data_IF_109644451707
#
_entry.id   IF_109644451707
#
_cell.length_a   1.000
_cell.length_b   1.000
_cell.length_c   1.000
_cell.angle_alpha   90.00
_cell.angle_beta   90.00
_cell.angle_gamma   90.00
#
_symmetry.space_group_name_H-M   'P 1'
#
loop_
_entity.id
_entity.type
_entity.pdbx_description
1 polymer ?
#
# COMPACT_ATOMS: atom_id res chain seq x y z
N UNK A 1 -11.23 -12.68 -7.36
CA UNK A 1 -9.53 -12.57 -8.27
C UNK A 1 -9.12 -13.29 -8.85
N UNK A 2 -8.53 -13.44 -9.90
CA UNK A 2 -8.04 -13.81 -11.05
C UNK A 2 -6.71 -14.01 -11.79
N UNK A 3 -6.28 -15.60 -12.29
CA UNK A 3 -4.96 -15.02 -12.33
C UNK A 3 -5.03 -14.38 -14.34
N UNK A 4 -3.71 -14.45 -14.84
CA UNK A 4 -3.83 -13.64 -16.27
C UNK A 4 -4.38 -14.67 -17.08
N UNK A 5 -4.64 -16.05 -17.01
CA UNK A 5 -4.94 -16.87 -17.58
C UNK A 5 -6.69 -17.09 -17.38
N UNK A 6 -6.94 -16.15 -16.28
CA UNK A 6 -8.68 -16.21 -15.92
C UNK A 6 -8.91 -17.48 -14.60
N UNK A 7 -7.72 -18.24 -14.61
CA UNK A 7 -7.97 -19.00 -13.28
C UNK A 7 -8.07 -18.48 -11.76
N UNK A 8 -9.07 -18.61 -11.46
CA UNK A 8 -9.61 -18.24 -9.66
C UNK A 8 -8.05 -18.05 -8.75
N UNK A 9 -8.11 -17.79 -8.42
CA UNK A 9 -6.79 -17.70 -7.05
C UNK A 9 -7.41 -18.59 -6.22
N UNK A 10 -6.49 -19.28 -5.46
CA UNK A 10 -7.10 -20.22 -4.06
C UNK A 10 -6.43 -19.55 -2.96
N UNK A 11 -7.05 -19.54 -1.82
CA UNK A 11 -6.78 -19.41 -0.44
C UNK A 11 -6.49 -20.21 0.04
N UNK A 12 -5.48 -20.84 0.96
CA UNK A 12 -5.90 -21.84 2.41
C UNK A 12 -5.03 -21.20 3.20
N UNK A 13 -5.95 -21.42 4.63
CA UNK A 13 -5.58 -20.66 5.84
C UNK A 13 -4.72 -21.71 6.69
N UNK A 14 -3.70 -21.80 6.62
CA UNK A 14 -2.96 -23.25 7.56
C UNK A 14 -2.84 -22.67 8.96
N UNK A 15 -2.97 -24.06 9.90
CA UNK A 15 -2.91 -23.43 11.32
C UNK A 15 -1.66 -22.18 11.46
N UNK A 16 -0.80 -22.12 11.24
CA UNK A 16 -0.13 -21.40 11.69
C UNK A 16 -0.48 -20.00 11.14
N UNK A 17 -0.98 -20.03 9.83
CA UNK A 17 -2.01 -18.81 9.65
C UNK A 17 -2.76 -17.78 10.43
N UNK A 18 -3.48 -19.19 10.65
CA UNK A 18 -4.60 -18.93 11.81
C UNK A 18 -4.41 -18.26 13.16
N UNK A 19 -3.16 -18.64 13.59
CA UNK A 19 -2.52 -18.57 14.86
C UNK A 19 -1.59 -17.02 14.95
N UNK A 20 -1.25 -17.22 13.98
CA UNK A 20 -1.03 -15.56 12.90
C UNK A 20 -1.87 -14.22 13.01
N UNK A 21 -3.30 -14.68 12.59
CA UNK A 21 -4.24 -14.13 12.49
C UNK A 21 -5.06 -13.76 13.90
N UNK A 22 -4.94 -14.82 14.84
CA UNK A 22 -5.45 -14.14 16.43
C UNK A 22 -4.43 -13.53 17.14
N UNK A 23 -3.39 -13.56 17.08
CA UNK A 23 -2.10 -12.54 17.51
C UNK A 23 -2.40 -10.96 17.17
N UNK A 24 -2.74 -10.93 15.85
CA UNK A 24 -2.95 -9.82 15.13
C UNK A 24 -4.42 -9.01 15.77
N UNK A 25 -5.06 -9.96 15.62
CA UNK A 25 -6.47 -9.44 16.08
C UNK A 25 -6.50 -9.33 17.39
N UNK A 26 -5.79 -9.48 18.12
CA UNK A 26 -5.57 -9.34 19.84
C UNK A 26 -5.10 -8.41 19.78
N UNK A 27 -3.56 -7.80 18.75
CA UNK A 27 -2.71 -6.92 19.52
C UNK A 27 -2.76 -5.93 18.73
N UNK A 28 -3.10 -5.88 17.38
CA UNK A 28 -3.19 -5.19 16.54
C UNK A 28 -4.33 -4.19 16.52
N UNK A 29 -5.78 -4.83 16.76
CA UNK A 29 -7.27 -4.43 16.55
C UNK A 29 -7.52 -3.73 17.90
N UNK A 30 -6.90 -4.02 18.67
CA UNK A 30 -7.36 -3.22 20.46
C UNK A 30 -7.22 -2.59 20.39
N UNK A 31 -7.89 -1.59 21.77
CA UNK A 31 -6.91 -0.47 22.66
C UNK A 31 -5.41 -0.75 23.51
N UNK A 32 -4.82 0.44 23.15
CA UNK A 32 -3.95 0.22 24.22
C UNK A 32 -4.03 0.43 25.24
N UNK A 33 -4.36 -0.76 26.31
CA UNK A 33 -4.29 -0.87 27.81
C UNK A 33 -2.96 -0.31 28.31
N UNK A 34 -2.03 0.71 28.69
CA UNK A 34 -1.14 1.50 29.35
C UNK A 34 -2.02 0.98 30.90
N UNK A 35 -1.01 0.52 31.57
CA UNK A 35 -1.44 0.25 33.46
C UNK A 35 -1.01 1.81 33.80
N UNK A 36 -0.23 2.84 33.62
CA UNK A 36 -0.29 4.14 33.65
C UNK A 36 -1.01 5.37 33.31
N UNK A 37 -1.94 6.37 33.91
CA UNK A 37 -2.50 7.02 33.54
C UNK A 37 -1.94 7.97 33.06
N UNK A 38 -1.37 7.95 31.53
CA UNK A 38 -0.69 9.07 30.49
C UNK A 38 -1.49 9.42 29.95
N UNK A 39 -2.07 10.45 29.33
CA UNK A 39 -2.59 10.58 28.25
C UNK A 39 -2.96 9.89 26.90
N UNK A 40 -3.20 9.18 26.73
CA UNK A 40 -3.73 7.57 25.92
C UNK A 40 -3.62 8.25 24.34
N UNK A 41 -3.98 9.65 24.21
CA UNK A 41 -3.97 10.33 22.63
C UNK A 41 -2.76 10.53 22.83
N UNK A 42 -2.06 11.35 22.79
CA UNK A 42 -0.45 11.99 22.79
C UNK A 42 0.37 11.65 22.79
N UNK A 43 0.62 9.82 23.06
CA UNK A 43 1.36 8.89 23.24
C UNK A 43 0.94 8.14 21.43
N UNK A 44 -0.35 7.69 21.19
CA UNK A 44 -0.86 7.43 20.26
C UNK A 44 -0.58 8.30 19.08
N UNK A 45 -0.68 9.26 18.56
CA UNK A 45 -0.43 10.60 17.85
C UNK A 45 1.32 10.29 17.55
N UNK A 46 1.77 10.37 18.62
CA UNK A 46 3.41 10.46 18.43
C UNK A 46 3.90 8.80 17.79
N UNK A 47 3.32 7.96 17.93
CA UNK A 47 3.46 6.06 17.92
C UNK A 47 3.03 6.43 16.28
N UNK A 48 1.75 6.88 15.64
CA UNK A 48 1.47 7.11 14.63
C UNK A 48 2.05 7.86 13.87
N UNK A 49 3.08 9.25 14.17
CA UNK A 49 3.45 10.40 13.48
C UNK A 49 5.21 9.54 13.19
N UNK A 50 5.33 8.74 13.91
CA UNK A 50 6.90 8.05 13.91
C UNK A 50 6.54 6.59 13.11
N UNK A 51 5.83 6.23 13.07
CA UNK A 51 5.94 4.93 12.19
C UNK A 51 5.52 5.59 10.72
N UNK A 52 4.85 6.27 10.59
CA UNK A 52 4.13 7.32 9.13
C UNK A 52 5.60 7.99 8.51
N UNK A 53 6.80 8.31 9.28
CA UNK A 53 7.64 9.18 8.88
C UNK A 53 8.50 7.74 8.69
N UNK A 54 8.90 6.71 9.47
CA UNK A 54 9.22 5.14 9.11
C UNK A 54 8.78 4.72 7.79
N UNK A 55 7.48 4.09 8.10
CA UNK A 55 7.35 3.63 6.37
C UNK A 55 7.46 4.61 5.07
N UNK A 56 7.15 5.96 5.50
CA UNK A 56 7.42 6.55 4.33
C UNK A 56 8.91 7.16 3.55
N UNK A 57 10.11 6.64 4.48
CA UNK A 57 10.95 6.53 4.26
C UNK A 57 11.28 5.29 3.57
N UNK A 58 11.44 3.70 4.25
CA UNK A 58 11.19 2.74 4.24
C UNK A 58 10.78 2.23 3.14
N UNK A 59 9.50 2.18 2.51
CA UNK A 59 8.74 2.27 1.60
C UNK A 59 9.27 2.92 0.23
N UNK A 60 10.11 4.01 0.37
CA UNK A 60 10.36 4.83 -0.64
C UNK A 60 11.84 4.38 -1.28
N UNK A 61 12.47 3.97 -0.03
CA UNK A 61 13.76 3.63 -0.26
C UNK A 61 14.01 2.14 -0.92
N UNK A 62 13.22 1.33 -0.53
CA UNK A 62 12.65 -0.03 -0.97
C UNK A 62 13.01 0.23 -3.07
N UNK A 63 12.05 1.41 -3.27
CA UNK A 63 12.04 1.45 -4.65
C UNK A 63 12.80 2.74 -5.01
N UNK A 64 13.61 2.23 -4.25
CA UNK A 64 15.34 3.34 -4.95
C UNK A 64 15.45 5.31 -4.73
N UNK A 65 14.62 5.17 -3.67
CA UNK A 65 15.15 6.54 -2.90
C UNK A 65 16.40 6.84 -2.19
N UNK A 66 17.77 7.50 -2.77
CA UNK A 66 19.03 7.43 -1.97
C UNK A 66 18.97 8.55 -1.30
N UNK A 67 17.95 9.02 -0.44
CA UNK A 67 17.93 9.83 0.50
C UNK A 67 18.34 8.89 2.18
N UNK A 68 19.54 9.74 2.82
CA UNK A 68 19.37 9.00 4.18
C UNK A 68 17.97 9.36 5.02
N UNK A 69 17.87 8.17 6.04
CA UNK A 69 17.02 8.31 6.79
C UNK A 69 17.32 10.10 7.79
N UNK A 70 18.17 10.20 8.00
CA UNK A 70 18.22 11.34 8.90
C UNK A 70 17.31 12.83 7.99
N UNK A 71 18.22 12.89 6.84
CA UNK A 71 18.02 13.91 6.19
C UNK A 71 16.31 14.31 6.17
N UNK A 72 15.62 12.40 5.09
CA UNK A 72 14.53 12.15 5.60
C UNK A 72 13.65 12.41 6.57
N UNK A 73 13.74 12.18 7.80
CA UNK A 73 13.47 12.66 8.70
C UNK A 73 13.58 14.46 9.05
N UNK A 74 14.80 14.76 8.90
CA UNK A 74 14.72 16.30 8.84
C UNK A 74 13.64 17.11 8.04
N UNK A 75 13.61 16.92 7.03
CA UNK A 75 12.80 17.46 6.22
C UNK A 75 11.46 17.16 6.25
N UNK A 76 11.06 15.73 6.94
CA UNK A 76 9.54 15.72 6.93
C UNK A 76 8.98 16.43 8.61
N UNK A 77 10.09 16.54 9.44
CA UNK A 77 9.75 17.32 10.52
C UNK A 77 9.80 18.67 10.91
N UNK A 78 11.00 19.46 9.97
CA UNK A 78 10.85 20.83 9.19
C UNK A 78 9.98 21.20 8.50
N UNK A 79 9.00 20.50 7.45
CA UNK A 79 8.05 20.29 6.58
C UNK A 79 8.75 21.42 5.66
N UNK A 80 9.97 21.03 5.08
CA UNK A 80 11.15 22.13 3.98
C UNK A 80 10.32 21.20 2.74
N UNK A 81 10.36 21.59 1.93
CA UNK A 81 10.25 21.32 0.37
C UNK A 81 11.45 19.94 0.47
N UNK A 82 10.72 19.14 -0.48
CA UNK A 82 11.80 18.44 -1.21
C UNK A 82 13.17 18.86 -2.09
N UNK A 83 14.34 18.66 -2.13
CA UNK A 83 15.44 19.12 -2.81
C UNK A 83 16.14 18.50 -4.45
N UNK A 84 15.31 16.94 -4.33
CA UNK A 84 15.97 15.74 -5.21
C UNK A 84 14.59 14.96 -5.02
N UNK A 85 14.78 14.25 -6.31
CA UNK A 85 14.06 12.87 -6.69
C UNK A 85 13.75 11.78 -5.45
N UNK A 86 14.87 11.46 -4.50
CA UNK A 86 14.49 10.88 -3.58
C UNK A 86 14.02 11.14 -2.29
N UNK A 87 14.23 12.85 -1.83
CA UNK A 87 13.37 13.63 -1.25
C UNK A 87 11.61 13.57 -1.38
N UNK A 88 11.67 13.97 -2.91
CA UNK A 88 9.91 13.90 -3.60
C UNK A 88 9.52 12.28 -3.27
N UNK A 89 9.85 11.89 -3.52
CA UNK A 89 9.32 10.18 -3.69
C UNK A 89 8.83 10.18 -2.04
N UNK A 90 9.96 10.22 -1.06
CA UNK A 90 10.01 10.04 0.64
C UNK A 90 8.76 10.96 1.08
N UNK A 91 8.66 12.31 0.25
CA UNK A 91 7.23 13.62 0.51
C UNK A 91 6.04 12.94 0.27
N UNK A 92 5.85 12.30 -1.59
CA UNK A 92 5.05 12.50 -1.70
C UNK A 92 4.39 10.94 -0.57
N UNK A 93 5.30 10.02 -0.53
CA UNK A 93 4.44 8.98 0.53
C UNK A 93 4.15 9.34 1.46
N UNK A 94 4.70 10.23 2.42
CA UNK A 94 4.32 10.91 3.66
C UNK A 94 2.72 11.32 3.19
N UNK A 95 2.60 12.36 2.84
CA UNK A 95 1.76 12.82 2.23
C UNK A 95 0.27 11.90 1.73
N UNK A 96 0.74 10.90 0.85
CA UNK A 96 -0.26 10.08 0.92
C UNK A 96 -0.68 8.87 1.76
N UNK A 97 0.19 8.56 2.77
CA UNK A 97 -0.30 7.70 3.55
C UNK A 97 -0.95 8.90 4.62
N UNK A 98 -0.24 10.42 5.22
CA UNK A 98 -1.66 11.33 5.98
C UNK A 98 -3.03 11.05 5.27
N UNK A 99 -3.08 11.07 4.12
CA UNK A 99 -4.60 11.09 3.71
C UNK A 99 -4.68 10.40 3.52
N UNK A 100 -3.94 8.91 3.58
CA UNK A 100 -5.17 7.53 3.42
C UNK A 100 -5.87 7.45 4.72
N UNK A 101 -5.12 7.99 5.49
CA UNK A 101 -6.00 7.81 7.24
C UNK A 101 -7.54 8.84 7.20
N UNK A 102 -7.86 9.84 6.09
CA UNK A 102 -9.16 10.75 6.19
C UNK A 102 -10.16 9.72 5.08
N UNK A 103 -9.34 9.29 4.08
CA UNK A 103 -10.16 8.06 3.28
C UNK A 103 -10.49 6.72 3.70
N UNK A 104 -9.89 6.31 5.00
CA UNK A 104 -10.33 4.74 5.27
C UNK A 104 -11.77 5.15 5.49
N UNK A 105 -12.95 5.49 5.61
CA UNK A 105 -14.18 5.33 5.37
C UNK A 105 -14.71 5.10 4.25
N UNK A 106 -14.17 5.62 3.14
CA UNK A 106 -14.21 5.58 1.56
C UNK A 106 -14.16 4.48 1.11
N UNK A 107 -15.24 3.63 -0.27
CA UNK A 107 -15.22 3.10 -0.69
C UNK A 107 -13.97 2.75 -1.70
N UNK A 108 -12.85 1.80 -1.58
CA UNK A 108 -12.06 1.85 -2.95
C UNK A 108 -12.62 1.69 -3.89
N UNK A 109 -12.25 2.82 -4.98
CA UNK A 109 -12.94 2.82 -6.24
C UNK A 109 -11.17 2.78 -7.25
N UNK A 110 -11.82 1.92 -8.76
CA UNK A 110 -10.53 2.30 -9.67
C UNK A 110 -10.12 3.50 -10.10
N UNK A 111 -10.79 4.94 -9.65
CA UNK A 111 -10.26 6.35 -9.74
C UNK A 111 -9.96 6.56 -8.42
N UNK A 112 -10.59 6.02 -7.26
CA UNK A 112 -8.99 6.09 -5.97
C UNK A 112 -7.64 5.81 -5.99
N UNK A 113 -7.65 4.31 -6.52
CA UNK A 113 -6.49 3.49 -6.82
C UNK A 113 -5.60 4.84 -7.53
N UNK A 114 -6.08 5.12 -8.88
CA UNK A 114 -5.24 6.33 -9.98
C UNK A 114 -4.85 7.15 -9.37
N UNK A 115 -5.87 7.98 -7.99
CA UNK A 115 -5.56 8.91 -7.16
C UNK A 115 -4.37 8.61 -6.74
N UNK A 116 -4.25 7.34 -5.88
CA UNK A 116 -3.26 7.42 -4.79
C UNK A 116 -2.14 7.16 -5.56
N UNK A 117 -2.15 6.44 -6.68
CA UNK A 117 -0.77 6.35 -7.57
C UNK A 117 -0.44 7.73 -8.05
N UNK A 118 -1.11 8.46 -8.40
CA UNK A 118 -0.93 9.87 -9.24
C UNK A 118 -0.18 10.66 -7.89
N UNK A 119 -0.80 10.69 -6.66
CA UNK A 119 0.27 10.95 -5.28
C UNK A 119 1.44 10.83 -5.35
N UNK A 120 1.61 9.42 -5.10
CA UNK A 120 2.75 8.85 -4.95
C UNK A 120 3.78 9.31 -5.89
N UNK A 121 3.36 9.33 -7.17
CA UNK A 121 4.39 9.25 -8.54
C UNK A 121 4.26 10.87 -8.53
N UNK A 122 3.87 11.72 -8.31
CA UNK A 122 4.04 13.09 -8.59
C UNK A 122 5.80 13.50 -8.81
N UNK A 123 6.14 14.19 -9.51
CA UNK A 123 7.33 14.60 -10.30
C UNK A 123 8.55 13.89 -10.00
N UNK A 124 7.78 12.74 -10.13
CA UNK A 124 8.83 11.18 -9.69
C UNK A 124 9.19 10.57 -10.68
N UNK A 125 7.88 10.05 -11.91
CA UNK A 125 8.17 9.78 -13.07
C UNK A 125 9.30 10.32 -14.13
N UNK A 126 9.40 9.82 -15.17
CA UNK A 126 10.52 10.18 -16.21
C UNK A 126 9.55 10.57 -17.33
N UNK A 127 7.95 10.31 -17.31
CA UNK A 127 7.13 10.91 -18.30
C UNK A 127 6.10 11.17 -16.80
N UNK A 128 5.54 12.84 -16.70
CA UNK A 128 5.23 12.75 -15.64
C UNK A 128 3.80 12.73 -16.16
N UNK A 129 3.05 12.75 -17.49
CA UNK A 129 1.80 12.24 -18.04
C UNK A 129 1.67 10.93 -17.27
N UNK A 130 2.54 10.00 -16.77
CA UNK A 130 1.85 8.95 -16.59
C UNK A 130 1.09 8.00 -15.01
N UNK A 131 1.31 9.82 -14.58
CA UNK A 131 1.51 9.58 -13.12
C UNK A 131 -0.34 9.49 -12.90
N UNK A 132 -0.97 8.28 -11.98
CA UNK A 132 -2.40 8.30 -12.08
C UNK A 132 -3.00 7.42 -13.64
N UNK A 133 -2.18 7.00 -14.29
CA UNK A 133 -2.63 6.40 -15.26
C UNK A 133 -2.30 4.71 -15.32
N UNK A 134 -2.96 3.73 -15.82
CA UNK A 134 -2.65 2.21 -16.29
C UNK A 134 -1.68 2.44 -17.10
N UNK A 135 -0.86 1.76 -17.48
CA UNK A 135 -0.10 1.61 -18.77
C UNK A 135 -0.91 1.17 -19.94
N UNK A 136 -0.28 1.22 -21.06
CA UNK A 136 -0.76 1.17 -22.37
C UNK A 136 -0.28 0.00 -23.12
N UNK A 137 1.16 -0.61 -22.71
CA UNK A 137 1.84 -1.31 -23.18
C UNK A 137 1.78 -2.76 -22.46
N UNK A 138 2.70 -4.02 -22.97
CA UNK A 138 3.17 -4.80 -22.08
C UNK A 138 4.87 -5.46 -22.06
N UNK A 139 5.15 -4.27 -22.21
CA UNK A 139 6.46 -3.95 -22.26
C UNK A 139 6.93 -3.81 -20.34
N UNK A 140 6.20 -3.66 -19.48
CA UNK A 140 6.33 -3.85 -18.10
C UNK A 140 6.25 -5.18 -17.90
N UNK A 141 7.32 -5.54 -17.15
CA UNK A 141 7.87 -7.07 -16.26
C UNK A 141 8.03 -6.84 -15.29
N UNK A 142 8.30 -7.94 -14.13
CA UNK A 142 9.18 -7.87 -13.21
C UNK A 142 10.17 -8.83 -13.19
N UNK A 143 11.41 -7.88 -12.93
CA UNK A 143 12.99 -8.40 -13.13
C UNK A 143 13.64 -8.72 -11.91
N UNK A 144 14.33 -9.75 -11.75
CA UNK A 144 15.59 -9.46 -10.88
C UNK A 144 16.39 -8.73 -11.29
N UNK A 145 16.49 -7.76 -10.48
CA UNK A 145 17.91 -6.69 -11.07
C UNK A 145 19.37 -7.43 -10.95
N UNK A 146 19.25 -8.69 -10.28
CA UNK A 146 20.49 -8.71 -10.39
C UNK A 146 20.93 -9.62 -12.24
N UNK A 147 20.18 -10.29 -12.14
CA UNK A 147 20.39 -11.44 -13.36
C UNK A 147 19.66 -11.05 -14.62
N UNK A 148 18.64 -9.65 -14.54
CA UNK A 148 17.77 -9.40 -15.85
C UNK A 148 16.81 -10.07 -16.06
N UNK A 149 16.52 -11.26 -15.24
CA UNK A 149 15.41 -12.31 -15.61
C UNK A 149 14.31 -12.24 -14.96
N UNK A 150 13.31 -12.41 -16.01
CA UNK A 150 11.91 -11.71 -16.12
C UNK A 150 11.27 -12.89 -14.60
N UNK A 151 10.78 -12.86 -13.94
CA UNK A 151 10.57 -13.15 -12.79
C UNK A 151 9.03 -13.60 -13.12
N UNK A 152 7.75 -12.65 -13.57
CA UNK A 152 6.80 -12.16 -13.61
C UNK A 152 6.09 -11.72 -15.01
N UNK A 153 5.37 -11.92 -15.96
CA UNK A 153 5.18 -10.90 -16.99
C UNK A 153 3.73 -11.25 -16.82
N UNK A 154 3.45 -9.33 -16.48
CA UNK A 154 2.09 -8.91 -15.93
C UNK A 154 0.75 -9.46 -16.65
N UNK A 155 -0.60 -9.39 -16.65
CA UNK A 155 -1.62 -9.36 -17.88
C UNK A 155 -1.80 -8.29 -18.34
N UNK A 156 -2.44 -8.50 -19.28
CA UNK A 156 -2.40 -7.48 -20.90
C UNK A 156 -2.99 -6.23 -20.51
N UNK A 157 -2.30 -5.17 -20.86
CA UNK A 157 -2.50 -3.85 -20.47
C UNK A 157 -4.28 -3.58 -20.68
N UNK A 158 -5.04 -3.94 -21.50
CA UNK A 158 -6.34 -4.06 -21.82
C UNK A 158 -7.04 -4.46 -20.65
N UNK A 159 -6.78 -5.49 -20.01
CA UNK A 159 -7.43 -6.03 -19.34
C UNK A 159 -7.38 -5.35 -17.83
N UNK A 160 -6.40 -4.51 -18.13
CA UNK A 160 -6.40 -3.49 -16.38
C UNK A 160 -7.09 -2.74 -15.80
N UNK A 161 -8.36 -2.40 -16.38
CA UNK A 161 -9.26 -1.53 -16.20
C UNK A 161 -10.34 -2.53 -15.05
N UNK A 162 -10.87 -3.85 -16.35
CA UNK A 162 -11.88 -4.66 -15.36
C UNK A 162 -11.16 -5.26 -14.19
N UNK A 163 -9.95 -5.49 -14.41
CA UNK A 163 -8.86 -5.92 -12.64
C UNK A 163 -8.82 -4.97 -12.00
N UNK A 164 -8.91 -3.90 -12.32
CA UNK A 164 -9.04 -2.62 -11.06
C UNK A 164 -10.17 -2.78 -10.37
N UNK A 165 -11.53 -2.44 -11.38
CA UNK A 165 -12.58 -2.60 -10.86
C UNK A 165 -13.51 -3.99 -9.81
N UNK A 166 -12.36 -5.45 -10.51
CA UNK A 166 -12.62 -6.37 -9.39
C UNK A 166 -11.95 -6.59 -8.55
N UNK A 167 -10.78 -5.75 -8.64
CA UNK A 167 -10.00 -5.77 -6.76
C UNK A 167 -10.65 -4.69 -6.18
N UNK A 168 -11.33 -3.55 -6.86
CA UNK A 168 -11.76 -2.74 -5.83
C UNK A 168 -13.19 -3.20 -5.22
N UNK A 169 -14.24 -3.96 -6.00
CA UNK A 169 -14.94 -4.80 -5.75
C UNK A 169 -14.71 -5.94 -4.50
N UNK A 170 -13.41 -6.44 -4.49
CA UNK A 170 -13.09 -7.23 -3.34
C UNK A 170 -12.57 -6.60 -1.97
N UNK A 171 -11.74 -5.18 -2.50
CA UNK A 171 -11.67 -4.53 -1.39
C UNK A 171 -12.55 -4.21 -0.32
N UNK A 172 -13.70 -3.47 -1.42
CA UNK A 172 -15.12 -3.58 -0.40
C UNK A 172 -15.92 -4.55 0.22
N UNK A 173 -15.33 -5.56 0.23
CA UNK A 173 -16.52 -6.60 0.74
C UNK A 173 -16.20 -6.65 2.21
N UNK A 174 -16.78 -6.86 2.57
CA UNK A 174 -16.76 -6.74 4.26
C UNK A 174 -17.82 -8.42 5.13
N UNK A 175 -17.41 -8.49 6.21
CA UNK A 175 -17.72 -9.52 7.23
C UNK A 175 -18.60 -10.47 6.62
N UNK A 176 -19.80 -9.47 6.14
CA UNK A 176 -21.10 -10.37 5.45
C UNK A 176 -20.86 -10.89 4.24
N UNK A 177 -19.93 -10.63 3.89
CA UNK A 177 -19.67 -11.20 2.26
C UNK A 177 -19.36 -12.75 2.62
N UNK A 178 -19.33 -13.56 1.08
CA UNK A 178 -19.52 -14.74 0.77
C UNK A 178 -18.67 -14.90 -0.19
N UNK A 179 -17.61 -15.84 -0.49
CA UNK A 179 -16.64 -16.44 0.80
C UNK A 179 -16.11 -15.17 2.13
N UNK A 180 -16.47 -15.57 3.15
CA UNK A 180 -15.38 -14.56 4.43
C UNK A 180 -13.93 -14.85 3.77
N UNK A 181 -13.54 -13.35 3.28
CA UNK A 181 -12.29 -13.68 3.85
C UNK A 181 -11.64 -12.44 4.84
N UNK A 182 -10.88 -12.77 6.15
CA UNK A 182 -10.02 -12.28 7.18
C UNK A 182 -9.79 -10.77 6.38
N UNK A 183 -9.92 -10.10 7.39
CA UNK A 183 -9.59 -8.50 6.90
C UNK A 183 -7.86 -8.18 6.68
N UNK A 184 -7.12 -8.93 7.71
CA UNK A 184 -5.50 -8.93 7.26
C UNK A 184 -5.04 -9.29 6.08
N UNK A 185 -6.07 -11.21 5.81
CA UNK A 185 -5.48 -11.48 4.40
C UNK A 185 -6.16 -10.59 3.12
N UNK A 186 -7.50 -10.32 3.60
CA UNK A 186 -8.03 -9.39 2.56
C UNK A 186 -6.82 -7.94 2.06
N UNK A 187 -5.90 -7.33 2.88
CA UNK A 187 -5.16 -6.63 2.76
C UNK A 187 -3.66 -6.88 2.18
N UNK A 188 -3.48 -7.72 2.49
CA UNK A 188 -2.06 -8.74 1.84
C UNK A 188 -2.68 -9.01 0.25
N UNK A 189 -3.97 -9.88 0.20
CA UNK A 189 -4.46 -10.00 -1.40
C UNK A 189 -4.27 -8.33 -1.95
N UNK A 190 -4.56 -7.30 -1.61
CA UNK A 190 -4.98 -6.74 -2.62
C UNK A 190 -3.51 -6.03 -2.61
N UNK A 191 -2.48 -5.98 -1.55
CA UNK A 191 -1.40 -5.67 -2.02
C UNK A 191 -0.36 -6.61 -3.22
N UNK A 192 -0.31 -7.83 -3.22
CA UNK A 192 -0.53 -9.19 -4.02
C UNK A 192 -0.94 -8.64 -5.04
N UNK A 193 -1.94 -8.09 -5.04
CA UNK A 193 -3.28 -8.42 -6.86
C UNK A 193 -2.42 -7.10 -7.76
N UNK A 194 -1.67 -5.71 -6.61
CA UNK A 194 -0.82 -4.69 -7.49
C UNK A 194 0.15 -5.26 -7.77
N UNK A 195 1.10 -5.94 -6.71
CA UNK A 195 1.89 -6.49 -7.69
C UNK A 195 2.05 -7.26 -8.56
N UNK A 196 1.10 -8.38 -9.35
CA UNK A 196 0.52 -9.31 -9.62
C UNK A 196 0.02 -8.42 -11.23
N UNK A 197 -0.47 -7.33 -11.32
CA UNK A 197 -1.32 -6.84 -12.53
C UNK A 197 -0.36 -5.96 -12.71
N UNK A 198 0.79 -5.20 -11.94
CA UNK A 198 1.48 -4.41 -12.38
C UNK A 198 0.90 -3.16 -13.34
N UNK A 199 0.28 -2.55 -12.71
CA UNK A 199 -0.90 -1.93 -13.52
C UNK A 199 -0.21 -0.41 -14.25
N UNK A 200 0.61 -0.09 -13.43
CA UNK A 200 1.08 1.41 -13.88
C UNK A 200 3.02 0.86 -14.07
N UNK A 201 3.14 1.79 -15.13
CA UNK A 201 4.77 1.79 -15.43
C UNK A 201 5.57 2.00 -14.43
N UNK A 202 5.58 2.79 -13.24
CA UNK A 202 6.50 2.62 -12.04
C UNK A 202 5.44 3.12 -10.77
N UNK A 203 5.87 2.77 -9.66
CA UNK A 203 5.00 2.99 -8.50
C UNK A 203 4.30 1.95 -7.97
N UNK A 204 4.37 1.00 -8.31
CA UNK A 204 3.54 -0.24 -8.18
C UNK A 204 3.51 -0.92 -6.70
N UNK A 205 5.08 -0.69 -6.47
CA UNK A 205 5.45 -1.35 -5.20
C UNK A 205 4.73 -0.37 -3.77
N UNK A 206 4.82 1.41 -3.83
CA UNK A 206 3.82 2.36 -3.28
C UNK A 206 2.67 2.11 -2.80
N UNK A 207 2.15 1.99 -4.53
CA UNK A 207 0.49 2.10 -4.38
C UNK A 207 0.44 0.55 -3.85
N UNK A 208 0.94 -0.80 -3.88
CA UNK A 208 0.50 -1.82 -3.26
C UNK A 208 0.76 -1.98 -1.47
N UNK A 209 1.70 -1.44 -1.22
CA UNK A 209 1.60 -0.65 0.19
C UNK A 209 0.52 -0.03 0.71
N UNK A 210 0.55 0.99 0.11
CA UNK A 210 -0.87 2.54 0.70
C UNK A 210 -2.09 1.25 0.24
N UNK A 211 -2.45 0.82 0.08
CA UNK A 211 -3.75 -0.39 -0.10
C UNK A 211 -3.62 -1.29 1.06
N UNK A 212 -2.82 -1.97 1.20
CA UNK A 212 -2.41 -2.89 2.49
C UNK A 212 -2.47 -1.89 3.70
N UNK A 213 -2.42 -0.43 3.63
CA UNK A 213 -2.54 0.03 4.72
C UNK A 213 -3.77 0.97 4.71
N UNK A 214 -4.57 1.04 4.09
CA UNK A 214 -5.59 1.61 3.68
C UNK A 214 -6.75 0.66 4.03
N UNK A 215 -6.57 -0.55 3.75
CA UNK A 215 -7.39 -2.22 4.00
C UNK A 215 -7.25 -2.12 5.74
N UNK A 216 -6.10 -2.19 6.05
CA UNK A 216 -5.89 -2.03 7.44
C UNK A 216 -6.81 -1.33 8.73
N UNK A 217 -6.33 0.34 7.93
CA UNK A 217 -7.07 1.54 8.51
C UNK A 217 -8.54 0.87 8.24
N UNK A 218 -8.82 0.87 7.38
CA UNK A 218 -10.62 0.38 7.53
C UNK A 218 -11.61 -0.24 8.11
N UNK A 219 -10.40 -1.33 8.55
CA UNK A 219 -10.77 -2.53 9.32
C UNK A 219 -10.65 -2.89 11.00
N UNK A 220 -10.05 -1.43 11.16
CA UNK A 220 -9.67 -1.21 12.54
C UNK A 220 -8.36 -1.46 12.89
N UNK A 221 -7.43 -1.74 12.32
CA UNK A 221 -5.83 -2.11 13.01
C UNK A 221 -5.26 -1.15 12.29
N UNK A 222 -5.40 -0.35 13.62
CA UNK A 222 -5.06 0.94 14.02
C UNK A 222 -3.60 0.88 13.88
N UNK A 223 -2.80 -0.31 14.87
CA UNK A 223 -0.99 -0.32 15.05
C UNK A 223 -0.67 -0.87 13.92
N UNK A 224 -1.10 -0.98 13.05
CA UNK A 224 -0.68 -1.50 11.75
C UNK A 224 -0.90 -0.43 10.73
N UNK A 225 -1.35 0.56 10.95
CA UNK A 225 -1.94 1.95 10.02
C UNK A 225 -0.46 2.25 9.62
N UNK A 226 0.79 1.90 9.76
CA UNK A 226 2.13 2.55 9.56
C UNK A 226 3.33 1.23 10.28
#
# INVERSE_FOLDING_TARGET
LVDKHGHAFRLATPEPALIALHHIDRDAAGQIRTEFATPIHENRDRYLLHSLIEESITSSQLEGASTTRRVAEAMLKEGRKPRDHGETMIFNNYRTMEQLRSLRGEPLTPELILELHRMLTLDTLENHADAGRLRRTNDVNVVDNRYGTVLHAPPHFEELPERLARLSAFANADEHSTPFVHPVIRAILLHFMIGYDHPFVDGNGRTARALFYWSMARSGYWLMEF
#
